data_IF_639254392633
#
_entry.id   IF_639254392633
#
_cell.length_a   1.000
_cell.length_b   1.000
_cell.length_c   1.000
_cell.angle_alpha   90.00
_cell.angle_beta   90.00
_cell.angle_gamma   90.00
#
_symmetry.space_group_name_H-M   'P 1'
#
loop_
_entity.id
_entity.type
_entity.pdbx_description
1 polymer ?
#
# COMPACT_ATOMS: atom_id res chain seq x y z
N UNK A 1 -4.01 31.79 31.47
CA UNK A 1 -3.38 30.60 30.83
C UNK A 1 -4.62 29.58 31.03
N UNK A 2 -5.92 29.52 30.89
CA UNK A 2 -6.64 28.85 30.76
C UNK A 2 -7.67 28.55 29.31
N UNK A 3 -7.74 29.40 28.35
CA UNK A 3 -8.31 29.80 27.33
C UNK A 3 -7.33 29.22 25.96
N UNK A 4 -6.13 29.03 26.01
CA UNK A 4 -5.11 29.02 24.78
C UNK A 4 -4.50 27.97 24.60
N UNK A 5 -5.00 26.94 25.80
CA UNK A 5 -4.41 25.50 25.65
C UNK A 5 -5.50 24.46 25.07
N UNK A 6 -6.97 25.10 24.98
CA UNK A 6 -8.15 24.20 24.26
C UNK A 6 -8.27 24.47 22.90
N UNK A 7 -7.18 25.89 22.61
CA UNK A 7 -7.36 25.97 20.94
C UNK A 7 -5.88 25.51 19.92
N UNK A 8 -5.09 24.53 21.09
CA UNK A 8 -4.30 23.54 20.76
C UNK A 8 -4.29 22.47 20.64
N UNK A 9 -5.35 21.92 21.71
CA UNK A 9 -5.56 20.49 21.85
C UNK A 9 -6.75 20.01 20.85
N UNK A 10 -7.81 20.96 20.39
CA UNK A 10 -8.53 20.93 18.98
C UNK A 10 -8.16 20.94 17.59
N UNK A 11 -6.82 21.64 17.61
CA UNK A 11 -5.28 21.44 16.36
C UNK A 11 -4.72 19.67 15.89
N UNK A 12 -4.65 19.29 17.72
CA UNK A 12 -3.99 17.99 17.32
C UNK A 12 -5.24 16.87 17.46
N UNK A 13 -6.46 17.10 17.53
CA UNK A 13 -7.05 15.82 17.36
C UNK A 13 -7.56 16.14 16.00
N UNK A 14 -8.00 17.12 15.26
CA UNK A 14 -8.14 17.40 14.34
C UNK A 14 -6.88 16.44 13.23
N UNK A 15 -5.66 16.58 13.50
CA UNK A 15 -4.79 16.11 12.77
C UNK A 15 -4.42 14.52 13.21
N UNK A 16 -4.80 14.10 14.16
CA UNK A 16 -4.87 12.78 14.59
C UNK A 16 -6.18 11.78 14.15
N UNK A 17 -7.27 13.14 13.47
CA UNK A 17 -8.83 12.26 12.83
C UNK A 17 -8.47 11.86 11.21
N UNK A 18 -7.48 12.61 10.32
CA UNK A 18 -7.33 12.33 9.20
C UNK A 18 -6.41 10.81 9.58
N UNK A 19 -5.73 11.08 10.24
CA UNK A 19 -4.99 9.24 10.48
C UNK A 19 -6.05 8.07 10.66
N UNK A 20 -7.04 7.67 10.84
CA UNK A 20 -7.89 6.93 11.75
C UNK A 20 -8.73 7.09 10.16
N UNK A 21 -8.94 7.34 9.43
CA UNK A 21 -9.58 7.11 8.11
C UNK A 21 -9.37 6.55 7.08
N UNK A 22 -7.46 6.21 7.25
CA UNK A 22 -6.76 5.50 6.19
C UNK A 22 -6.82 3.82 6.33
N UNK A 23 -7.58 3.39 7.64
CA UNK A 23 -8.03 2.13 7.62
C UNK A 23 -9.23 1.43 6.71
N UNK A 24 -9.25 2.47 6.13
CA UNK A 24 -11.18 1.67 5.13
C UNK A 24 -10.44 2.11 3.12
N UNK A 25 -8.86 2.29 3.07
CA UNK A 25 -8.19 2.21 1.90
C UNK A 25 -7.53 0.95 1.81
N UNK A 26 -7.85 -0.23 2.24
CA UNK A 26 -7.09 -1.79 1.65
C UNK A 26 -7.73 -1.69 0.40
N UNK A 27 -6.78 -2.09 -0.84
CA UNK A 27 -7.36 -2.95 -1.95
C UNK A 27 -7.77 -4.22 -2.10
N UNK A 28 -8.78 -4.30 -3.31
CA UNK A 28 -9.26 -5.77 -3.00
C UNK A 28 -8.26 -6.97 -2.10
N UNK A 29 -8.96 -7.59 -1.52
CA UNK A 29 -8.02 -8.71 -0.95
C UNK A 29 -8.67 -10.10 -1.90
N UNK A 30 -8.92 -10.05 -3.08
CA UNK A 30 -9.01 -10.78 -3.61
C UNK A 30 -8.48 -10.47 -4.89
N UNK A 31 -7.42 -10.68 -5.27
CA UNK A 31 -6.23 -10.61 -6.48
C UNK A 31 -6.53 -10.35 -8.16
N UNK A 32 -7.67 -10.82 -8.47
CA UNK A 32 -8.39 -11.09 -9.58
C UNK A 32 -8.85 -10.15 -9.35
N UNK A 33 -10.50 -9.39 -8.33
CA UNK A 33 -10.99 -8.78 -8.24
C UNK A 33 -10.22 -6.99 -8.49
N UNK A 34 -8.59 -7.01 -7.74
CA UNK A 34 -7.99 -5.87 -7.68
C UNK A 34 -7.53 -5.26 -9.03
N UNK A 35 -7.02 -6.61 -10.07
CA UNK A 35 -6.93 -6.36 -11.16
C UNK A 35 -7.54 -5.86 -11.83
N UNK A 36 -9.30 -6.75 -11.87
CA UNK A 36 -10.32 -5.99 -12.17
C UNK A 36 -10.72 -4.90 -11.86
N UNK A 37 -10.36 -4.38 -11.13
CA UNK A 37 -10.48 -2.84 -10.17
C UNK A 37 -10.08 -1.89 -11.01
N UNK A 38 -8.42 -2.24 -10.90
CA UNK A 38 -7.73 -1.71 -11.38
C UNK A 38 -8.01 -1.49 -13.36
N UNK A 39 -8.20 -2.01 -13.92
CA UNK A 39 -7.95 -2.10 -15.13
C UNK A 39 -9.24 -1.30 -15.59
N UNK A 40 -10.64 -1.48 -14.85
CA UNK A 40 -11.74 -0.65 -14.99
C UNK A 40 -11.43 1.11 -15.02
N UNK A 41 -10.53 1.01 -14.10
CA UNK A 41 -10.25 2.63 -13.71
C UNK A 41 -8.70 3.04 -14.36
N UNK A 42 -8.37 2.10 -15.95
CA UNK A 42 -7.61 2.69 -16.62
C UNK A 42 -6.18 2.42 -16.42
N UNK A 43 -5.51 1.55 -15.12
CA UNK A 43 -4.49 0.97 -15.20
C UNK A 43 -4.03 0.05 -16.13
N UNK A 44 -3.26 -0.57 -16.58
CA UNK A 44 -2.77 -1.56 -16.87
C UNK A 44 -2.36 -2.89 -16.11
N UNK A 45 -2.80 -3.38 -15.28
CA UNK A 45 -2.71 -3.90 -14.31
C UNK A 45 -1.69 -5.69 -14.86
N UNK A 46 -1.56 -6.53 -13.64
CA UNK A 46 -1.07 -7.86 -13.85
C UNK A 46 -0.63 -8.90 -13.03
N UNK A 47 -0.66 -9.87 -12.92
CA UNK A 47 -0.40 -10.64 -11.70
C UNK A 47 1.82 -11.01 -12.40
N UNK A 48 2.53 -10.71 -10.64
CA UNK A 48 3.48 -10.54 -11.34
C UNK A 48 4.21 -11.23 -10.08
N UNK A 49 4.60 -12.60 -10.48
CA UNK A 49 5.11 -13.25 -9.91
C UNK A 49 6.69 -13.26 -9.87
N UNK A 50 7.35 -12.36 -10.19
CA UNK A 50 8.65 -12.21 -10.87
C UNK A 50 9.40 -11.69 -9.24
N UNK A 51 8.56 -10.34 -9.05
CA UNK A 51 8.78 -9.28 -8.33
C UNK A 51 8.98 -9.72 -7.02
N UNK A 52 8.58 -11.20 -6.22
CA UNK A 52 8.56 -11.73 -5.20
C UNK A 52 10.18 -11.90 -4.58
N UNK A 53 10.62 -12.59 -6.43
CA UNK A 53 12.38 -12.29 -5.87
C UNK A 53 13.09 -11.96 -6.02
N UNK A 54 12.96 -10.44 -6.88
CA UNK A 54 13.80 -9.26 -6.93
C UNK A 54 13.57 -8.41 -5.52
N UNK A 55 12.23 -8.45 -5.09
CA UNK A 55 12.36 -7.30 -4.10
C UNK A 55 12.56 -7.87 -2.22
N UNK A 56 12.91 -9.05 -2.40
CA UNK A 56 12.67 -9.62 -1.13
C UNK A 56 13.71 -10.89 -0.48
N UNK A 57 15.34 -10.50 -0.19
CA UNK A 57 15.97 -11.38 0.26
C UNK A 57 15.89 -11.98 1.18
N UNK A 58 14.76 -12.03 2.09
CA UNK A 58 14.68 -12.63 3.48
C UNK A 58 12.53 -13.11 3.73
N UNK A 59 12.00 -13.19 2.47
CA UNK A 59 10.69 -13.63 2.79
C UNK A 59 10.77 -15.14 1.94
N UNK A 60 10.18 -16.24 1.96
CA UNK A 60 10.35 -17.30 1.54
C UNK A 60 8.62 -17.31 0.87
N UNK A 61 9.52 -17.05 -0.32
CA UNK A 61 8.65 -17.37 -1.66
C UNK A 61 7.25 -18.11 -1.27
N UNK A 62 6.91 -18.97 -0.57
CA UNK A 62 5.75 -20.30 -0.06
C UNK A 62 5.24 -19.14 0.65
N UNK A 63 5.25 -18.28 1.42
CA UNK A 63 4.49 -17.29 1.93
C UNK A 63 3.52 -16.56 1.29
N UNK A 64 4.44 -16.35 0.19
CA UNK A 64 2.93 -15.10 -1.00
C UNK A 64 2.32 -16.38 -1.90
N UNK A 65 1.11 -15.95 -2.03
CA UNK A 65 0.16 -16.49 -3.25
C UNK A 65 -0.33 -15.47 -4.26
N UNK A 66 0.07 -14.60 -3.90
CA UNK A 66 -0.07 -13.54 -5.45
C UNK A 66 0.58 -12.08 -5.10
N UNK A 67 0.85 -11.93 -6.55
CA UNK A 67 1.46 -10.30 -6.08
C UNK A 67 0.69 -9.90 -7.56
N UNK A 68 0.09 -8.91 -6.97
CA UNK A 68 -0.87 -7.64 -8.27
C UNK A 68 0.26 -6.41 -8.65
N UNK A 69 0.86 -6.00 -9.72
CA UNK A 69 1.57 -4.79 -10.15
C UNK A 69 0.51 -3.93 -10.81
N UNK A 70 0.38 -2.82 -10.66
CA UNK A 70 -0.13 -1.97 -12.04
C UNK A 70 0.21 -0.72 -12.00
N UNK A 71 0.44 0.26 -12.94
CA UNK A 71 0.95 1.30 -13.78
C UNK A 71 -0.22 2.31 -14.97
N UNK A 72 -0.01 3.61 -14.62
CA UNK A 72 -0.83 4.49 -15.04
C UNK A 72 -0.08 5.58 -15.25
N UNK A 73 -0.23 6.02 -16.74
CA UNK A 73 0.72 6.69 -17.38
C UNK A 73 -0.06 8.28 -16.80
N UNK A 74 0.17 9.23 -16.05
CA UNK A 74 -0.54 10.58 -15.55
C UNK A 74 0.59 11.41 -15.88
N UNK A 75 0.25 12.14 -17.34
CA UNK A 75 1.38 13.21 -17.93
C UNK A 75 2.91 12.24 -18.11
N UNK A 76 3.94 13.23 -17.17
CA UNK A 76 5.20 13.07 -17.43
C UNK A 76 5.27 11.49 -16.26
N UNK A 77 4.39 11.86 -15.40
CA UNK A 77 4.55 10.70 -13.89
C UNK A 77 3.65 9.46 -13.97
N UNK A 78 3.75 8.06 -13.51
CA UNK A 78 3.90 7.06 -13.24
C UNK A 78 3.15 7.07 -11.89
N UNK A 79 1.74 6.88 -12.31
CA UNK A 79 0.61 6.18 -10.71
C UNK A 79 0.75 4.62 -11.10
N UNK A 80 1.08 4.06 -9.97
CA UNK A 80 1.42 2.91 -9.57
C UNK A 80 1.08 2.30 -8.60
N UNK A 81 0.58 0.87 -8.20
CA UNK A 81 0.83 -0.31 -7.46
C UNK A 81 1.29 -1.52 -7.49
N UNK A 82 1.44 -1.99 -6.38
CA UNK A 82 2.12 -3.13 -5.95
C UNK A 82 1.28 -3.92 -4.95
N UNK A 83 0.53 -4.76 -4.91
CA UNK A 83 -0.07 -5.32 -3.72
C UNK A 83 0.45 -7.27 -3.90
N UNK A 84 0.94 -6.92 -2.48
CA UNK A 84 1.29 -8.57 -2.24
C UNK A 84 0.66 -9.43 -1.14
N UNK A 85 -0.14 -10.46 -1.89
CA UNK A 85 -1.04 -11.15 -0.80
C UNK A 85 -0.22 -12.69 0.03
N UNK A 86 -0.54 -12.53 1.04
CA UNK A 86 0.09 -13.92 1.47
C UNK A 86 -0.55 -15.13 1.92
N UNK A 87 -0.07 -16.04 2.17
CA UNK A 87 -1.16 -16.93 2.80
C UNK A 87 -1.94 -17.48 4.02
N UNK A 88 -1.27 -16.24 5.11
CA UNK A 88 -1.77 -15.62 6.30
C UNK A 88 -1.50 -14.75 6.57
N UNK A 89 -2.07 -13.94 7.61
CA UNK A 89 -1.29 -12.98 8.50
C UNK A 89 -0.72 -12.53 9.86
N UNK A 90 -0.27 -13.81 9.79
CA UNK A 90 1.05 -14.23 9.97
C UNK A 90 2.64 -14.00 9.57
N UNK A 91 2.85 -14.43 8.21
CA UNK A 91 2.97 -14.42 6.94
C UNK A 91 3.68 -13.03 6.75
N UNK A 92 2.38 -11.91 6.61
CA UNK A 92 2.74 -10.86 5.93
C UNK A 92 2.81 -10.05 7.35
N UNK A 93 2.46 -10.25 8.11
CA UNK A 93 3.16 -9.66 9.58
C UNK A 93 4.61 -9.92 9.57
N UNK A 94 5.24 -11.02 9.76
CA UNK A 94 7.17 -11.37 9.81
C UNK A 94 7.78 -10.84 8.23
N UNK A 95 6.74 -10.37 7.28
CA UNK A 95 7.10 -10.06 5.96
C UNK A 95 7.46 -8.43 6.46
N UNK A 96 6.67 -7.97 7.23
CA UNK A 96 6.37 -6.28 7.08
C UNK A 96 7.58 -5.47 7.02
N UNK A 97 8.35 -5.61 8.34
CA UNK A 97 9.05 -4.30 8.53
C UNK A 97 10.60 -4.48 7.60
N UNK A 98 10.66 -5.77 6.80
CA UNK A 98 11.76 -5.82 5.52
C UNK A 98 10.85 -5.46 4.85
N UNK A 99 9.83 -5.92 4.14
CA UNK A 99 9.19 -4.59 2.77
C UNK A 99 9.23 -3.54 3.30
N UNK A 100 8.96 -3.14 4.28
CA UNK A 100 8.74 -1.54 4.34
C UNK A 100 10.19 -0.99 4.47
N UNK A 101 11.01 -1.20 4.85
CA UNK A 101 12.61 -0.67 5.10
C UNK A 101 12.64 -0.89 3.57
N UNK A 102 12.87 -1.67 2.63
CA UNK A 102 13.08 -1.57 1.17
C UNK A 102 12.47 -0.73 0.77
N UNK A 103 11.22 -0.69 0.48
CA UNK A 103 10.46 0.07 -0.54
C UNK A 103 10.88 1.84 0.18
N UNK A 104 11.19 1.81 1.82
CA UNK A 104 11.62 3.41 2.42
C UNK A 104 12.94 3.75 1.84
N UNK A 105 13.68 2.63 1.92
CA UNK A 105 15.09 2.84 0.98
C UNK A 105 14.81 3.15 -0.12
N UNK A 106 13.99 2.63 -1.28
CA UNK A 106 13.90 3.49 -2.81
C UNK A 106 13.36 4.49 -2.63
N UNK A 107 12.37 4.86 -2.08
CA UNK A 107 11.09 5.60 -2.67
C UNK A 107 11.91 6.83 -1.85
N UNK A 108 11.77 7.91 -2.40
CA UNK A 108 12.33 9.93 -1.98
C UNK A 108 10.70 9.62 -0.80
N UNK A 109 10.95 10.72 0.28
CA UNK A 109 10.27 10.87 1.36
C UNK A 109 8.84 11.48 0.89
N UNK A 110 9.04 12.44 -0.29
CA UNK A 110 8.17 13.51 -0.77
C UNK A 110 7.44 12.60 -2.12
N UNK A 111 7.58 11.52 -2.68
CA UNK A 111 7.16 10.69 -3.81
C UNK A 111 5.22 10.96 -3.46
N UNK A 112 4.91 10.76 -2.11
CA UNK A 112 3.44 10.47 -1.85
C UNK A 112 3.04 8.54 -1.77
N UNK A 113 3.68 8.38 -1.94
CA UNK A 113 3.70 6.63 -1.88
C UNK A 113 3.44 6.23 -0.74
N UNK A 114 2.52 5.47 -0.55
CA UNK A 114 2.08 4.90 0.65
C UNK A 114 2.62 3.55 0.68
N UNK A 115 3.07 2.74 1.92
CA UNK A 115 2.98 1.77 2.59
C UNK A 115 2.73 0.89 3.68
N UNK A 116 1.52 0.07 3.28
CA UNK A 116 0.52 -0.18 4.41
C UNK A 116 0.54 -2.21 4.28
N UNK A 117 -0.13 -2.19 5.73
CA UNK A 117 -0.31 -3.56 5.51
C UNK A 117 -1.90 -4.02 6.15
N UNK A 118 -2.63 -4.76 5.63
CA UNK A 118 -3.90 -5.05 6.32
C UNK A 118 -4.54 -6.66 6.36
N UNK A 119 -4.40 -7.73 6.93
CA UNK A 119 -4.75 -8.96 7.01
C UNK A 119 -3.73 -9.90 6.49
N UNK A 120 -3.98 -10.37 5.21
CA UNK A 120 -2.69 -10.91 4.68
C UNK A 120 -2.45 -10.53 3.26
N UNK A 121 -2.30 -9.12 3.38
CA UNK A 121 -1.63 -8.02 2.19
C UNK A 121 -0.92 -7.11 2.74
N UNK A 122 0.43 -6.89 2.14
CA UNK A 122 1.21 -5.95 1.88
C UNK A 122 0.92 -5.13 0.57
N UNK A 123 1.12 -3.74 0.60
CA UNK A 123 0.99 -2.84 -0.71
C UNK A 123 1.64 -1.17 -0.64
N UNK A 124 2.02 -0.87 -1.52
CA UNK A 124 2.81 -0.12 -1.71
C UNK A 124 2.88 0.65 -2.94
N UNK A 125 2.24 1.94 -3.26
CA UNK A 125 1.98 3.13 -4.69
C UNK A 125 1.40 3.93 -3.89
N UNK A 126 1.03 4.84 -5.20
CA UNK A 126 -0.11 5.78 -4.66
C UNK A 126 -1.18 5.87 -4.61
N UNK A 127 -1.23 7.05 -3.58
CA UNK A 127 -2.67 6.37 -3.05
C UNK A 127 -3.99 6.64 -4.27
N UNK A 128 -3.87 7.15 -5.28
CA UNK A 128 -5.03 6.95 -6.27
C UNK A 128 -5.25 5.77 -7.17
N UNK A 129 -4.01 5.22 -6.92
CA UNK A 129 -3.65 3.38 -7.31
C UNK A 129 -3.93 2.71 -6.43
N UNK A 130 -3.95 3.20 -5.02
CA UNK A 130 -5.16 2.37 -3.85
C UNK A 130 -6.15 2.44 -3.68
N UNK A 131 -7.03 3.41 -3.69
CA UNK A 131 -8.10 4.11 -4.12
C UNK A 131 -8.77 2.90 -5.35
N UNK A 132 -7.61 2.74 -6.59
CA UNK A 132 -8.48 2.09 -7.95
C UNK A 132 -8.63 0.77 -7.85
N UNK A 133 -7.48 0.15 -6.93
CA UNK A 133 -7.51 -1.41 -6.84
C UNK A 133 -8.53 -2.24 -5.37
N UNK A 134 -9.66 -1.46 -5.38
CA UNK A 134 -11.27 -1.84 -4.70
C UNK A 134 -12.15 -2.18 -5.53
#
# INVERSE_FOLDING_TARGET
MKKMIKLIALALVLTLSVVMLASCNAPNSNPEKAVAALEKNGYTAGHDESSISALFAGIDPKDVTDVVTAYKRVGINIDSITIIYFEDTDAAKDAWEEIKKEIEDEIDEDSGYVVEKSGKMIWFGTEDAVKAAK
#
